data_IF_865628429222
#
_entry.id   IF_865628429222
#
_cell.length_a   1.000
_cell.length_b   1.000
_cell.length_c   1.000
_cell.angle_alpha   90.00
_cell.angle_beta   90.00
_cell.angle_gamma   90.00
#
_symmetry.space_group_name_H-M   'P 1'
#
loop_
_entity.id
_entity.type
_entity.pdbx_description
1 polymer ?
#
# COMPACT_ATOMS: atom_id res chain seq x y z
N UNK A 1 18.41 5.62 -23.38
CA UNK A 1 17.43 5.19 -21.94
C UNK A 1 16.98 6.46 -21.02
N UNK A 2 15.96 6.77 -20.94
CA UNK A 2 15.61 7.70 -19.29
C UNK A 2 15.41 7.23 -18.04
N UNK A 3 16.42 8.07 -17.72
CA UNK A 3 16.83 7.86 -16.53
C UNK A 3 15.57 7.81 -15.51
N UNK A 4 15.67 6.76 -14.81
CA UNK A 4 14.35 6.86 -13.43
C UNK A 4 14.36 7.66 -12.52
N UNK A 5 13.11 8.72 -12.60
CA UNK A 5 13.34 10.02 -11.11
C UNK A 5 12.95 8.95 -9.87
N UNK A 6 13.61 9.92 -9.02
CA UNK A 6 13.53 9.25 -7.71
C UNK A 6 12.05 8.92 -7.06
N UNK A 7 10.68 9.56 -7.70
CA UNK A 7 9.31 8.92 -7.44
C UNK A 7 9.20 8.82 -9.01
N UNK A 8 8.25 7.49 -8.92
CA UNK A 8 7.88 6.68 -9.89
C UNK A 8 6.77 5.73 -10.16
N UNK A 9 6.01 5.91 -11.23
CA UNK A 9 5.17 4.97 -10.90
C UNK A 9 5.39 3.68 -11.93
N UNK A 10 4.88 2.66 -11.39
CA UNK A 10 5.99 1.16 -11.85
C UNK A 10 5.03 0.16 -11.63
N UNK A 11 4.47 -0.88 -12.90
CA UNK A 11 4.15 -2.30 -12.44
C UNK A 11 4.86 -3.13 -11.62
N UNK A 12 3.46 -4.07 -10.69
CA UNK A 12 4.59 -4.84 -10.09
C UNK A 12 4.80 -6.19 -11.12
N UNK A 13 6.07 -6.58 -11.19
CA UNK A 13 6.31 -7.70 -12.22
C UNK A 13 6.47 -9.16 -11.19
N UNK A 14 7.19 -9.27 -9.96
CA UNK A 14 6.86 -10.43 -9.08
C UNK A 14 6.71 -9.98 -7.63
N UNK A 15 5.96 -10.80 -6.65
CA UNK A 15 6.10 -10.25 -5.56
C UNK A 15 6.66 -11.88 -4.37
N UNK A 16 7.82 -11.05 -3.44
CA UNK A 16 7.91 -12.63 -2.91
C UNK A 16 7.97 -11.90 -1.07
N UNK A 17 6.97 -12.74 -0.67
CA UNK A 17 6.58 -11.73 0.95
C UNK A 17 6.46 -10.59 0.83
N UNK A 18 7.15 -10.16 1.26
CA UNK A 18 7.20 -8.21 2.10
C UNK A 18 8.01 -8.10 1.16
N UNK A 19 8.69 -7.78 -0.28
CA UNK A 19 9.51 -7.30 -1.16
C UNK A 19 8.28 -7.64 -2.65
N UNK A 20 9.03 -6.99 -3.39
CA UNK A 20 8.13 -6.55 -4.96
C UNK A 20 9.38 -6.38 -6.24
N UNK A 21 9.66 -6.30 -7.25
CA UNK A 21 10.32 -6.49 -8.25
C UNK A 21 9.61 -5.29 -9.14
N UNK A 22 9.62 -4.46 -10.11
CA UNK A 22 8.75 -3.70 -10.80
C UNK A 22 9.43 -3.04 -11.84
N UNK A 23 8.56 -2.78 -12.91
CA UNK A 23 8.87 -2.47 -13.91
C UNK A 23 8.44 -1.05 -13.90
N UNK A 24 9.35 -0.18 -14.34
CA UNK A 24 9.26 1.55 -14.38
C UNK A 24 8.90 1.72 -15.07
N UNK A 25 7.17 2.25 -15.29
CA UNK A 25 6.37 2.84 -16.64
C UNK A 25 6.78 4.01 -17.52
N UNK A 26 8.44 4.68 -17.00
CA UNK A 26 8.92 5.49 -17.50
C UNK A 26 10.65 5.08 -18.18
N UNK A 27 10.65 3.60 -17.71
CA UNK A 27 11.71 3.28 -18.36
C UNK A 27 11.56 2.24 -19.09
N UNK A 28 11.12 1.29 -20.14
CA UNK A 28 10.37 0.31 -20.45
C UNK A 28 11.87 -0.81 -20.16
N UNK A 29 11.01 -2.25 -19.94
CA UNK A 29 12.39 -3.08 -19.70
C UNK A 29 12.98 -3.18 -18.56
N UNK A 30 13.66 -2.25 -17.42
CA UNK A 30 14.34 -2.34 -16.68
C UNK A 30 14.02 -2.54 -15.06
N UNK A 31 13.81 -4.06 -15.14
CA UNK A 31 13.35 -4.57 -13.65
C UNK A 31 14.62 -4.56 -12.71
N UNK A 32 13.54 -3.65 -11.39
CA UNK A 32 14.50 -3.58 -10.60
C UNK A 32 14.66 -4.68 -9.72
N UNK A 33 15.54 -4.23 -8.45
CA UNK A 33 15.83 -5.08 -7.36
C UNK A 33 14.81 -5.08 -6.57
N UNK A 34 14.42 -6.50 -5.94
CA UNK A 34 13.36 -6.63 -5.04
C UNK A 34 13.11 -5.24 -3.81
N UNK A 35 12.25 -4.18 -3.90
CA UNK A 35 11.78 -3.41 -2.91
C UNK A 35 11.07 -3.63 -1.88
N UNK A 36 11.36 -3.47 -0.53
CA UNK A 36 10.29 -3.80 0.46
C UNK A 36 9.23 -2.88 0.33
N UNK A 37 8.31 -3.46 0.56
CA UNK A 37 6.53 -2.89 0.31
C UNK A 37 6.19 -2.23 1.68
N UNK A 38 5.81 -1.51 1.61
CA UNK A 38 5.22 -0.35 3.18
C UNK A 38 4.59 -1.44 3.92
N UNK A 39 3.94 -1.04 4.94
CA UNK A 39 3.58 -2.53 5.90
C UNK A 39 2.01 -2.51 5.50
N UNK A 40 1.61 -1.93 4.76
CA UNK A 40 -0.33 -1.48 4.78
C UNK A 40 0.00 -2.88 2.90
N UNK A 41 0.85 -2.91 2.59
CA UNK A 41 0.60 -4.12 1.48
C UNK A 41 1.36 -5.35 1.96
N UNK A 42 1.96 -5.22 3.52
CA UNK A 42 2.35 -6.62 3.61
C UNK A 42 1.03 -7.49 4.29
N UNK A 43 0.23 -8.41 3.53
CA UNK A 43 -0.85 -8.91 3.73
C UNK A 43 -1.92 -8.45 3.41
N UNK A 44 -3.43 -8.92 4.05
CA UNK A 44 -4.88 -8.30 3.63
C UNK A 44 -5.00 -6.62 3.79
N UNK A 45 -4.43 -6.21 4.24
CA UNK A 45 -4.82 -4.85 3.98
C UNK A 45 -4.50 -3.93 3.60
N UNK A 46 -4.20 -4.16 2.19
CA UNK A 46 -3.84 -3.11 0.65
C UNK A 46 -3.26 -4.50 -0.21
N UNK A 47 -3.97 -5.59 -0.17
CA UNK A 47 -2.83 -6.72 -1.09
C UNK A 47 -2.99 -6.48 -2.55
N UNK A 48 -1.23 -6.79 -3.00
CA UNK A 48 -0.62 -6.14 -3.61
C UNK A 48 -0.95 -7.65 -4.95
N UNK A 49 -0.95 -7.46 -5.92
CA UNK A 49 -1.20 -8.28 -6.86
C UNK A 49 0.07 -8.51 -8.31
N UNK A 50 0.58 -8.90 -8.82
CA UNK A 50 1.83 -8.73 -9.45
C UNK A 50 0.49 -8.71 -11.16
N UNK A 51 1.41 -7.74 -11.77
CA UNK A 51 0.56 -5.91 -12.60
C UNK A 51 -0.05 -5.10 -12.43
N UNK A 52 -0.44 -4.90 -10.83
CA UNK A 52 -1.10 -3.74 -10.64
C UNK A 52 0.42 -2.73 -10.61
N UNK A 53 -0.61 -1.43 -10.84
CA UNK A 53 0.33 -0.11 -11.00
C UNK A 53 0.71 0.20 -9.22
N UNK A 54 1.86 0.56 -9.35
CA UNK A 54 2.34 1.08 -8.19
C UNK A 54 3.24 2.75 -8.05
N UNK A 55 3.21 3.36 -6.86
CA UNK A 55 4.50 4.17 -6.53
C UNK A 55 5.55 3.62 -5.64
N UNK A 56 6.09 3.71 -6.69
CA UNK A 56 8.02 3.62 -5.52
C UNK A 56 8.53 4.72 -5.45
N UNK A 57 9.72 4.83 -4.59
CA UNK A 57 10.54 6.05 -4.33
C UNK A 57 11.86 4.58 -4.81
N UNK A 58 13.14 5.92 -5.05
CA UNK A 58 14.24 4.63 -5.70
C UNK A 58 14.94 5.86 -4.86
N UNK A 59 16.19 5.12 -4.10
CA UNK A 59 17.82 6.24 -3.68
C UNK A 59 18.88 5.66 -5.36
N UNK A 60 19.56 6.71 -5.10
CA UNK A 60 20.83 6.94 -6.40
C UNK A 60 21.77 5.45 -5.99
N UNK A 61 21.65 4.88 -4.75
CA UNK A 61 22.45 3.44 -4.54
C UNK A 61 21.68 2.34 -5.21
N UNK A 62 20.40 2.53 -5.74
CA UNK A 62 19.51 1.83 -6.25
C UNK A 62 18.58 0.94 -5.86
N UNK A 63 18.74 1.25 -4.09
CA UNK A 63 17.44 0.70 -3.27
C UNK A 63 16.30 1.18 -3.16
N UNK A 64 14.85 0.69 -2.61
CA UNK A 64 13.67 1.81 -2.83
C UNK A 64 12.92 1.06 -1.95
N UNK A 65 11.27 1.76 -2.19
CA UNK A 65 9.97 1.40 -1.27
C UNK A 65 9.18 1.39 -2.07
N UNK A 66 8.29 0.51 -2.25
CA UNK A 66 6.73 0.34 -2.88
C UNK A 66 6.09 1.47 -1.62
N UNK A 67 5.59 2.22 -2.44
CA UNK A 67 4.71 3.14 -1.01
C UNK A 67 3.32 2.84 -1.17
N UNK A 68 2.82 2.56 -2.27
CA UNK A 68 0.93 2.35 -2.58
C UNK A 68 0.73 2.05 -3.81
N UNK A 69 -0.20 1.46 -4.02
CA UNK A 69 -0.80 1.30 -5.14
C UNK A 69 -1.24 2.64 -6.02
N UNK A 70 -1.40 2.46 -7.17
CA UNK A 70 -1.56 3.97 -7.65
C UNK A 70 -2.77 3.86 -8.57
N UNK A 71 -3.35 2.66 -7.70
CA UNK A 71 -5.01 2.86 -8.26
C UNK A 71 -5.87 3.80 -7.22
N UNK A 72 -5.47 4.75 -6.29
CA UNK A 72 -6.03 5.45 -4.89
C UNK A 72 -7.04 5.02 -3.59
N UNK A 73 -6.90 3.40 -3.61
CA UNK A 73 -7.48 2.71 -2.84
C UNK A 73 -6.87 2.06 -1.76
N UNK A 74 -7.47 2.23 -0.65
CA UNK A 74 -6.53 1.01 0.36
C UNK A 74 -7.53 0.41 0.84
N UNK A 75 -7.66 -0.80 0.96
CA UNK A 75 -8.70 -1.65 1.46
C UNK A 75 -8.71 -1.44 3.27
N UNK A 76 -9.92 -0.76 3.57
CA UNK A 76 -10.00 -0.33 5.24
C UNK A 76 -9.88 -1.13 6.26
N UNK A 77 -9.62 -2.27 5.95
CA UNK A 77 -10.48 -3.24 7.21
C UNK A 77 -8.64 -3.88 7.96
N UNK A 78 -9.15 -3.03 8.47
CA UNK A 78 -7.48 -3.82 9.40
C UNK A 78 -8.05 -5.41 10.40
N UNK A 79 -7.04 -5.98 10.40
CA UNK A 79 -7.70 -7.41 10.61
C UNK A 79 -7.64 -8.25 12.05
N UNK A 80 -6.91 -7.07 13.01
CA UNK A 80 -6.94 -7.06 14.53
C UNK A 80 -7.55 -5.65 15.21
N UNK A 81 -7.25 -6.02 16.40
CA UNK A 81 -7.88 -4.81 17.31
C UNK A 81 -6.62 -3.79 16.92
N UNK A 82 -7.15 -2.70 16.97
CA UNK A 82 -6.58 -1.49 16.50
C UNK A 82 -6.56 -0.61 17.99
N UNK A 83 -5.01 -0.23 18.22
CA UNK A 83 -4.81 0.24 19.94
C UNK A 83 -4.22 1.53 19.25
N UNK A 84 -5.00 2.79 19.01
CA UNK A 84 -4.73 3.94 19.16
C UNK A 84 -4.69 4.86 20.03
N UNK A 85 -3.28 5.76 20.50
CA UNK A 85 -3.63 7.04 21.72
C UNK A 85 -4.09 7.90 21.08
N UNK A 86 -5.12 8.56 21.82
CA UNK A 86 -5.80 10.19 21.35
C UNK A 86 -6.35 10.66 20.42
N UNK A 87 -7.11 9.03 19.91
CA UNK A 87 -8.35 9.12 19.17
C UNK A 87 -9.44 8.94 19.71
N UNK A 88 -10.09 9.96 19.63
CA UNK A 88 -11.94 10.46 19.88
C UNK A 88 -12.91 9.90 18.91
N UNK A 89 -13.24 8.88 18.86
CA UNK A 89 -14.78 8.61 18.13
C UNK A 89 -16.06 9.02 19.31
N UNK A 90 -15.83 10.59 19.59
CA UNK A 90 -16.76 10.99 20.04
C UNK A 90 -18.19 11.45 19.34
N UNK A 91 -19.26 10.73 19.27
CA UNK A 91 -20.30 11.00 18.33
C UNK A 91 -20.17 10.18 17.27
N UNK A 92 -19.65 9.34 17.16
CA UNK A 92 -19.87 8.21 15.93
C UNK A 92 -21.14 7.07 16.29
N UNK A 93 -21.51 6.63 15.44
CA UNK A 93 -22.89 5.88 15.21
C UNK A 93 -22.60 4.74 14.96
N UNK A 94 -22.80 2.97 15.80
CA UNK A 94 -23.32 2.03 14.90
C UNK A 94 -24.84 2.13 14.39
N UNK A 95 -24.79 1.75 13.15
CA UNK A 95 -26.07 0.89 13.10
C UNK A 95 -26.34 -0.21 13.50
N UNK A 96 -27.19 -0.49 14.42
CA UNK A 96 -27.05 -1.92 15.25
C UNK A 96 -27.82 -3.09 14.04
N UNK A 97 -27.32 -4.20 13.83
CA UNK A 97 -28.12 -5.26 13.24
C UNK A 97 -29.48 -5.01 13.24
N UNK A 98 -30.17 -4.68 13.93
CA UNK A 98 -31.58 -4.40 13.94
C UNK A 98 -32.17 -3.14 14.12
N UNK A 99 -31.48 -1.99 13.93
CA UNK A 99 -32.00 -0.59 13.69
C UNK A 99 -31.77 0.38 14.82
N UNK A 100 -31.73 -0.36 16.15
CA UNK A 100 -30.85 0.32 17.21
C UNK A 100 -29.54 0.98 17.28
N UNK A 101 -29.63 2.50 17.44
CA UNK A 101 -28.11 3.33 17.71
C UNK A 101 -28.12 3.06 19.12
N UNK A 102 -26.51 2.00 18.88
CA UNK A 102 -26.19 2.18 20.13
C UNK A 102 -25.39 3.77 20.69
N UNK A 103 -24.97 3.82 22.65
CA UNK A 103 -24.07 4.87 22.70
C UNK A 103 -22.58 4.73 22.41
N UNK A 104 -21.52 5.42 22.51
CA UNK A 104 -20.24 5.38 22.65
C UNK A 104 -20.17 4.64 23.31
N UNK A 105 -19.24 3.56 22.79
CA UNK A 105 -18.29 2.82 24.02
C UNK A 105 -16.79 3.69 24.24
#
# INVERSE_FOLDING_TARGET
MAEIPPIFKARVSTLDGSTASVLPLVADGVVTRPFPLHFSMRGGMCPLNVGDEVVCAKFADGTGIVLCRADGEWSASVPTDVTIGGVSFKGHTHSGVHGETGTPH
#
